data_IF_334056305690
#
_entry.id   IF_334056305690
#
_cell.length_a   1.000
_cell.length_b   1.000
_cell.length_c   1.000
_cell.angle_alpha   90.00
_cell.angle_beta   90.00
_cell.angle_gamma   90.00
#
_symmetry.space_group_name_H-M   'P 1'
#
loop_
_entity.id
_entity.type
_entity.pdbx_description
1 polymer ?
#
# COMPACT_ATOMS: atom_id res chain seq x y z
N UNK A 1 10.42 -42.97 12.06
CA UNK A 1 10.40 -42.31 10.93
C UNK A 1 10.42 -40.64 10.84
N UNK A 2 11.81 -40.20 10.41
CA UNK A 2 11.71 -38.94 9.98
C UNK A 2 10.45 -38.02 8.93
N UNK A 3 10.20 -36.88 9.83
CA UNK A 3 9.06 -36.24 9.27
C UNK A 3 9.96 -35.36 8.36
N UNK A 4 9.66 -36.12 7.03
CA UNK A 4 10.01 -35.00 5.51
C UNK A 4 9.40 -33.74 5.98
N UNK A 5 10.13 -32.84 6.61
CA UNK A 5 9.28 -31.17 6.72
C UNK A 5 9.37 -31.08 4.96
N UNK A 6 7.86 -30.34 5.04
CA UNK A 6 7.74 -29.91 3.67
C UNK A 6 8.29 -28.24 3.70
N UNK A 7 8.95 -28.74 2.38
CA UNK A 7 9.52 -27.46 1.45
C UNK A 7 9.29 -26.25 1.58
N UNK A 8 9.55 -25.05 2.23
CA UNK A 8 8.97 -23.71 2.64
C UNK A 8 9.33 -23.32 1.26
N UNK A 9 8.38 -22.64 0.22
CA UNK A 9 8.47 -21.78 -0.99
C UNK A 9 8.53 -20.45 -0.64
N UNK A 10 9.60 -19.72 -1.17
CA UNK A 10 9.93 -18.26 -0.47
C UNK A 10 9.12 -17.25 -1.81
N UNK A 11 8.02 -16.71 -1.40
CA UNK A 11 7.42 -15.60 -2.31
C UNK A 11 8.11 -14.06 -2.25
N UNK A 12 8.31 -13.66 -3.26
CA UNK A 12 8.24 -12.10 -2.96
C UNK A 12 7.76 -11.25 -4.14
N UNK A 13 6.34 -10.79 -3.72
CA UNK A 13 5.73 -9.89 -4.69
C UNK A 13 5.99 -8.79 -5.25
N UNK A 14 6.86 -8.39 -4.49
CA UNK A 14 7.41 -6.91 -5.22
C UNK A 14 8.41 -7.29 -6.07
N UNK A 15 9.17 -8.56 -5.91
CA UNK A 15 9.92 -8.64 -7.62
C UNK A 15 8.94 -9.77 -8.70
N UNK A 16 7.86 -9.98 -7.97
CA UNK A 16 7.17 -10.67 -8.95
C UNK A 16 6.36 -9.56 -9.84
N UNK A 17 5.80 -8.80 -9.37
CA UNK A 17 5.71 -7.27 -10.08
C UNK A 17 6.38 -6.41 -9.98
N UNK A 18 7.39 -6.36 -10.43
CA UNK A 18 8.20 -5.20 -10.53
C UNK A 18 7.81 -3.63 -10.96
N UNK A 19 7.53 -4.17 -12.05
CA UNK A 19 6.60 -3.04 -12.96
C UNK A 19 5.66 -1.90 -11.99
N UNK A 20 5.39 -2.31 -10.96
CA UNK A 20 3.90 -1.56 -10.72
C UNK A 20 4.76 -1.37 -9.31
N UNK A 21 6.10 -1.92 -8.49
CA UNK A 21 6.42 -1.91 -6.85
C UNK A 21 7.81 -1.20 -7.41
N UNK A 22 8.71 -0.99 -8.62
CA UNK A 22 10.13 -0.60 -8.45
C UNK A 22 10.16 0.23 -10.11
N UNK A 23 9.03 1.09 -10.35
CA UNK A 23 9.36 1.89 -11.61
C UNK A 23 10.48 2.52 -11.63
N UNK A 24 11.04 2.86 -12.55
CA UNK A 24 11.95 3.89 -12.73
C UNK A 24 11.97 5.15 -12.38
N UNK A 25 12.95 6.26 -11.71
CA UNK A 25 12.86 7.17 -11.06
C UNK A 25 12.88 8.23 -11.88
N UNK A 26 13.68 8.06 -13.29
CA UNK A 26 13.97 8.45 -14.28
C UNK A 26 12.90 9.20 -15.63
N UNK A 27 11.65 8.06 -15.40
CA UNK A 27 10.43 8.70 -16.48
C UNK A 27 9.51 7.61 -16.00
N UNK A 28 8.19 8.86 -16.39
CA UNK A 28 6.64 8.29 -16.25
C UNK A 28 6.51 7.37 -16.86
N UNK A 29 5.91 6.81 -17.04
CA UNK A 29 5.15 5.22 -17.50
C UNK A 29 4.16 5.19 -17.45
N UNK A 30 3.44 4.15 -17.89
CA UNK A 30 2.08 4.59 -18.22
C UNK A 30 1.99 3.04 -17.91
N UNK A 31 0.88 2.27 -16.93
CA UNK A 31 1.05 0.58 -16.52
C UNK A 31 -0.31 0.39 -16.58
N UNK A 32 -1.13 -0.96 -17.09
CA UNK A 32 -2.68 -1.18 -16.88
C UNK A 32 -2.32 -2.37 -15.06
N UNK A 33 -2.32 -1.50 -14.38
CA UNK A 33 -2.57 -2.69 -12.79
C UNK A 33 -3.83 -3.50 -12.79
N UNK A 34 -3.27 -4.82 -12.55
CA UNK A 34 -4.44 -5.58 -12.64
C UNK A 34 -5.06 -5.84 -11.01
N UNK A 35 -6.70 -7.02 -11.05
CA UNK A 35 -6.67 -7.16 -9.80
C UNK A 35 -5.74 -7.48 -9.31
N UNK A 36 -5.26 -7.38 -7.80
CA UNK A 36 -4.83 -7.82 -6.60
C UNK A 36 -6.21 -7.62 -5.67
N UNK A 37 -4.90 -8.82 -4.60
CA UNK A 37 -6.08 -9.15 -3.27
C UNK A 37 -5.15 -8.37 -2.31
N UNK A 38 -5.85 -7.36 -1.65
CA UNK A 38 -5.41 -6.54 -0.11
C UNK A 38 -5.72 -6.91 0.77
N UNK A 39 -5.45 -6.31 2.42
CA UNK A 39 -5.83 -6.13 3.31
C UNK A 39 -6.36 -4.69 3.22
N UNK A 40 -7.98 -4.29 3.49
CA UNK A 40 -7.39 -2.16 3.32
C UNK A 40 -8.73 -2.26 4.45
N UNK A 41 -8.02 -0.99 4.65
CA UNK A 41 -8.41 0.13 5.65
C UNK A 41 -8.82 1.54 5.48
N UNK A 42 -9.99 2.24 5.96
CA UNK A 42 -10.38 3.71 5.90
C UNK A 42 -10.15 4.19 6.89
N UNK A 43 -10.14 5.52 6.73
CA UNK A 43 -9.76 5.99 7.37
C UNK A 43 -9.79 8.07 7.32
N UNK A 44 -9.55 8.85 8.34
CA UNK A 44 -9.62 10.40 7.67
C UNK A 44 -8.08 10.80 8.94
N UNK A 45 -7.67 11.49 8.32
CA UNK A 45 -6.50 12.61 8.96
C UNK A 45 -7.26 13.88 9.00
N UNK A 46 -7.41 14.83 10.09
CA UNK A 46 -8.08 15.73 10.56
C UNK A 46 -6.91 17.03 9.95
N UNK A 47 -7.73 18.16 9.40
CA UNK A 47 -6.85 19.45 8.54
C UNK A 47 -5.97 19.90 9.77
N UNK A 48 -4.83 20.41 9.14
CA UNK A 48 -3.60 21.25 9.48
C UNK A 48 -2.32 19.94 10.61
N UNK A 49 -3.40 18.67 10.45
CA UNK A 49 -2.33 17.34 11.02
C UNK A 49 -1.42 16.59 9.80
N UNK A 50 -0.70 16.06 9.75
CA UNK A 50 0.26 15.42 8.82
C UNK A 50 -0.23 13.54 9.52
N UNK A 51 0.11 12.86 8.84
CA UNK A 51 -0.72 11.44 9.20
C UNK A 51 0.60 10.94 9.69
N UNK A 52 1.70 11.16 9.73
CA UNK A 52 2.97 10.51 10.77
C UNK A 52 2.57 10.87 12.23
N UNK A 53 1.49 12.34 12.61
CA UNK A 53 1.08 12.60 13.92
C UNK A 53 0.03 12.69 14.14
N UNK A 54 -0.85 11.84 13.25
CA UNK A 54 -2.23 11.36 13.66
C UNK A 54 -1.98 10.33 14.58
N UNK A 55 -2.70 10.09 15.71
CA UNK A 55 -3.04 8.56 16.35
C UNK A 55 -3.72 7.66 15.66
N UNK A 56 -5.02 8.07 14.84
CA UNK A 56 -5.76 7.27 13.98
C UNK A 56 -4.89 6.81 12.99
N UNK A 57 -4.06 7.41 12.43
CA UNK A 57 -3.54 6.95 11.16
C UNK A 57 -2.15 5.87 11.66
N UNK A 58 -2.08 6.00 13.31
CA UNK A 58 -0.55 5.31 13.80
C UNK A 58 -1.02 4.24 13.62
N UNK A 59 -2.51 3.56 14.51
CA UNK A 59 -3.06 2.58 14.93
C UNK A 59 -3.54 1.90 13.60
N UNK A 60 -4.12 2.43 12.74
CA UNK A 60 -4.55 1.72 11.73
C UNK A 60 -3.34 1.14 10.76
N UNK A 61 -1.60 1.75 11.09
CA UNK A 61 -0.81 1.01 10.70
C UNK A 61 -0.70 -0.19 11.23
N UNK A 62 -0.36 0.37 12.87
CA UNK A 62 -0.66 -0.84 13.92
C UNK A 62 -1.18 -2.08 13.12
N UNK A 63 -2.23 -1.86 13.16
CA UNK A 63 -3.35 -3.03 12.51
C UNK A 63 -3.45 -3.74 11.46
N UNK A 64 -2.94 -2.67 10.32
CA UNK A 64 -2.52 -3.09 9.17
C UNK A 64 -1.47 -4.49 9.22
N UNK A 65 -0.04 -3.97 9.53
CA UNK A 65 1.06 -4.51 9.80
C UNK A 65 0.73 -5.83 10.81
N UNK A 66 -0.25 -5.75 12.12
CA UNK A 66 -0.36 -7.27 12.63
C UNK A 66 -0.81 -7.83 12.36
N UNK A 67 -1.92 -7.60 11.56
CA UNK A 67 -2.88 -8.51 10.68
C UNK A 67 -1.71 -9.03 9.65
N UNK A 68 -1.01 -8.13 8.81
CA UNK A 68 -0.20 -9.07 7.39
C UNK A 68 0.79 -9.87 8.33
N UNK A 69 1.56 -9.41 9.42
CA UNK A 69 2.30 -10.21 9.81
C UNK A 69 1.48 -11.78 10.40
N UNK A 70 1.04 -11.71 10.79
CA UNK A 70 -0.14 -13.00 11.35
C UNK A 70 -0.36 -13.90 10.25
N UNK A 71 -0.99 -13.09 8.85
CA UNK A 71 -1.21 -14.05 7.96
C UNK A 71 0.22 -14.50 7.64
N UNK A 72 1.42 -13.97 7.52
CA UNK A 72 2.83 -14.61 6.85
C UNK A 72 3.26 -15.80 7.80
N UNK A 73 2.70 -15.43 8.81
CA UNK A 73 3.20 -16.50 10.06
C UNK A 73 2.49 -18.23 9.73
N UNK A 74 0.92 -17.52 9.66
CA UNK A 74 0.25 -18.55 9.10
C UNK A 74 0.05 -19.51 7.89
N UNK A 75 1.15 -18.76 6.84
CA UNK A 75 1.03 -19.30 5.71
C UNK A 75 1.92 -20.39 5.50
N UNK A 76 3.01 -19.42 6.28
CA UNK A 76 4.34 -20.34 6.69
C UNK A 76 4.53 -21.68 7.52
N UNK A 77 3.68 -21.14 8.69
CA UNK A 77 3.79 -22.31 9.09
C UNK A 77 2.33 -23.72 9.29
N UNK A 78 1.99 -23.30 8.05
CA UNK A 78 1.09 -24.56 7.46
C UNK A 78 1.80 -25.58 7.43
N UNK A 79 0.27 -26.80 7.32
CA UNK A 79 1.52 -28.36 7.46
C UNK A 79 1.47 -28.42 5.75
N UNK A 80 0.96 -28.00 4.70
CA UNK A 80 0.71 -28.64 3.49
C UNK A 80 1.13 -27.25 2.70
N UNK A 81 2.13 -27.49 1.59
CA UNK A 81 2.73 -25.80 0.96
C UNK A 81 2.92 -24.78 1.84
N UNK A 82 4.10 -24.90 2.55
CA UNK A 82 3.99 -23.63 3.65
C UNK A 82 4.91 -22.77 2.64
N UNK A 83 4.35 -21.61 2.40
CA UNK A 83 4.46 -20.43 1.75
C UNK A 83 5.62 -19.61 2.91
N UNK A 84 6.81 -19.00 2.90
CA UNK A 84 7.35 -17.56 3.37
C UNK A 84 6.67 -16.34 2.25
N UNK A 85 5.81 -15.84 2.25
CA UNK A 85 5.74 -14.48 1.86
C UNK A 85 6.67 -13.43 2.37
N UNK A 86 7.36 -12.24 1.59
CA UNK A 86 7.51 -10.87 2.16
C UNK A 86 6.13 -10.31 2.51
N UNK A 87 6.13 -9.58 3.31
CA UNK A 87 5.28 -8.46 3.64
C UNK A 87 5.30 -7.34 2.93
N UNK A 88 4.41 -6.97 2.35
CA UNK A 88 4.40 -5.78 1.48
C UNK A 88 4.97 -4.42 1.60
N UNK A 89 4.69 -3.60 1.31
CA UNK A 89 5.07 -2.63 2.13
C UNK A 89 3.65 -2.06 1.69
N UNK A 90 3.07 -0.99 2.99
CA UNK A 90 1.43 0.01 2.77
C UNK A 90 1.66 1.02 1.59
N UNK A 91 0.62 0.83 1.29
CA UNK A 91 0.12 2.02 0.05
C UNK A 91 -0.98 2.75 0.45
N UNK A 92 -0.90 3.81 -0.01
CA UNK A 92 -2.30 4.74 0.23
C UNK A 92 -2.64 5.70 -0.46
N UNK A 93 -3.95 5.26 -0.47
CA UNK A 93 -5.27 6.04 -1.74
C UNK A 93 -5.54 7.33 -0.82
N UNK A 94 -5.45 8.43 -1.28
CA UNK A 94 -5.75 9.85 -0.64
C UNK A 94 -6.63 10.72 -1.58
N UNK A 95 -7.27 11.50 -0.83
CA UNK A 95 -8.63 12.32 -1.59
C UNK A 95 -8.60 13.51 -0.02
N UNK A 96 -9.11 14.31 -0.45
CA UNK A 96 -9.90 15.37 0.37
C UNK A 96 -11.26 14.92 0.80
N UNK A 97 -12.13 16.02 1.41
CA UNK A 97 -13.75 15.52 1.38
C UNK A 97 -13.97 16.61 0.32
N UNK A 98 -13.49 17.31 -0.25
CA UNK A 98 -13.81 18.07 -1.44
C UNK A 98 -13.69 17.24 -2.70
N UNK A 99 -13.07 16.32 -3.05
CA UNK A 99 -12.69 15.51 -4.20
C UNK A 99 -11.21 14.39 -4.06
N UNK A 100 -11.55 14.04 -5.42
CA UNK A 100 -10.23 13.17 -5.34
C UNK A 100 -8.64 14.03 -5.55
N UNK A 101 -8.45 15.10 -5.65
CA UNK A 101 -7.72 15.33 -5.36
C UNK A 101 -6.42 15.54 -4.04
N UNK A 102 -5.57 15.37 -3.90
CA UNK A 102 -4.38 15.44 -2.45
C UNK A 102 -4.35 16.97 -2.18
N UNK A 103 -4.36 17.38 -1.09
CA UNK A 103 -4.35 18.35 -0.66
C UNK A 103 -2.73 18.50 0.17
N UNK A 104 -1.83 18.63 -0.56
CA UNK A 104 0.02 18.45 0.07
C UNK A 104 0.27 19.83 1.44
N UNK A 105 -1.08 20.83 1.11
CA UNK A 105 -0.92 22.05 2.46
C UNK A 105 -1.79 20.89 3.40
N UNK A 106 -2.67 20.43 3.66
CA UNK A 106 -3.36 19.81 4.41
C UNK A 106 -4.03 20.53 5.20
N UNK A 107 -5.04 21.95 4.48
CA UNK A 107 -5.74 22.84 4.56
C UNK A 107 -7.31 22.07 5.05
N UNK A 108 -7.60 21.06 4.77
CA UNK A 108 -9.14 20.73 4.59
C UNK A 108 -8.71 18.91 4.94
N UNK A 109 -9.93 18.21 5.73
CA UNK A 109 -9.76 16.39 6.31
C UNK A 109 -8.88 15.67 4.78
N UNK A 110 -8.04 15.19 5.12
CA UNK A 110 -7.45 13.93 4.21
C UNK A 110 -8.52 12.56 4.31
N UNK A 111 -8.86 12.05 3.20
CA UNK A 111 -9.47 10.68 3.29
C UNK A 111 -8.52 9.98 2.88
N UNK A 112 -8.07 8.70 3.14
CA UNK A 112 -7.49 7.80 2.93
C UNK A 112 -7.86 6.94 3.30
N UNK A 113 -7.55 5.30 2.00
CA UNK A 113 -7.48 4.46 1.91
C UNK A 113 -6.52 3.36 1.82
N UNK A 114 -5.98 3.11 3.27
CA UNK A 114 -4.52 2.27 3.09
C UNK A 114 -4.96 0.79 2.56
N UNK A 115 -3.82 0.57 2.03
CA UNK A 115 -3.83 -1.17 1.12
C UNK A 115 -2.65 -1.97 1.61
N UNK A 116 -2.76 -3.25 1.44
CA UNK A 116 -1.48 -3.81 1.82
C UNK A 116 -1.28 -5.29 1.21
N UNK A 117 -0.73 -5.60 -0.05
CA UNK A 117 -0.88 -6.24 -1.31
C UNK A 117 -0.47 -7.69 -0.70
N UNK A 118 -1.73 -8.83 -0.60
CA UNK A 118 -1.69 -9.74 -0.02
C UNK A 118 -1.25 -10.99 -1.18
N UNK A 119 -0.66 -11.85 -0.61
CA UNK A 119 -1.06 -13.14 -1.63
C UNK A 119 -2.27 -13.73 -2.02
N UNK A 120 -2.24 -14.76 -3.42
CA UNK A 120 -4.09 -14.78 -3.74
C UNK A 120 -4.08 -16.34 -3.04
N UNK A 121 -3.04 -16.91 -2.25
CA UNK A 121 -3.64 -17.81 -1.54
C UNK A 121 -4.28 -17.50 -0.06
N UNK A 122 -3.99 -16.19 0.12
CA UNK A 122 -4.71 -15.71 1.64
C UNK A 122 -6.22 -16.05 1.60
N UNK A 123 -6.79 -16.81 2.03
CA UNK A 123 -8.22 -17.06 2.35
C UNK A 123 -9.41 -15.82 3.22
N UNK A 124 -10.18 -16.07 3.19
CA UNK A 124 -11.16 -14.91 4.14
C UNK A 124 -10.77 -16.04 5.36
N UNK A 125 -10.77 -16.89 5.50
CA UNK A 125 -10.83 -17.69 6.94
C UNK A 125 -9.71 -17.36 7.42
N UNK A 126 -8.45 -17.20 6.84
CA UNK A 126 -7.03 -17.01 7.27
C UNK A 126 -7.48 -15.59 7.86
N UNK A 127 -7.73 -14.55 6.92
CA UNK A 127 -7.78 -12.86 7.58
C UNK A 127 -8.70 -13.00 8.92
N UNK A 128 -9.72 -13.89 8.68
CA UNK A 128 -10.35 -13.34 9.95
C UNK A 128 -9.45 -14.30 11.54
N UNK A 129 -8.99 -15.23 11.00
CA UNK A 129 -8.48 -15.76 12.08
C UNK A 129 -7.27 -14.60 12.49
N UNK A 130 -6.52 -14.30 11.18
CA UNK A 130 -5.37 -13.31 11.68
C UNK A 130 -5.79 -12.23 12.29
N UNK A 131 -7.09 -11.60 11.94
CA UNK A 131 -7.59 -10.44 13.07
C UNK A 131 -7.53 -10.77 14.33
N UNK A 132 -8.14 -11.91 14.41
CA UNK A 132 -8.94 -12.60 15.74
C UNK A 132 -7.06 -12.63 16.76
N UNK A 133 -6.27 -13.14 15.97
CA UNK A 133 -5.22 -13.63 16.82
C UNK A 133 -4.61 -12.31 17.25
N UNK A 134 -4.39 -11.47 15.98
CA UNK A 134 -4.17 -9.50 16.59
C UNK A 134 -4.37 -8.89 17.11
N UNK A 135 -5.98 -9.08 17.58
CA UNK A 135 -7.17 -8.67 18.20
C UNK A 135 -6.30 -9.11 19.67
N UNK A 136 -6.49 -10.63 19.87
CA UNK A 136 -6.21 -11.23 21.21
C UNK A 136 -4.51 -10.60 21.89
N UNK A 137 -3.69 -10.36 21.04
CA UNK A 137 -2.07 -9.83 21.28
C UNK A 137 -2.23 -8.03 21.49
N UNK A 138 -2.70 -7.77 20.78
CA UNK A 138 -3.48 -5.91 20.79
C UNK A 138 -4.45 -5.53 20.33
N UNK A 139 -5.39 -5.50 21.30
CA UNK A 139 -7.20 -4.65 20.96
C UNK A 139 -6.39 -3.39 20.75
N UNK A 140 -7.62 -3.47 19.67
CA UNK A 140 -7.62 -1.59 19.17
C UNK A 140 -8.89 -1.67 18.08
N UNK A 141 -9.56 -0.26 17.69
CA UNK A 141 -10.60 -0.40 17.01
C UNK A 141 -10.41 -0.39 15.60
N UNK A 142 -9.11 0.23 15.09
CA UNK A 142 -8.81 0.20 13.70
C UNK A 142 -8.79 -1.54 13.25
N UNK A 143 -8.63 -2.56 14.10
CA UNK A 143 -8.57 -3.79 13.50
C UNK A 143 -10.28 -4.02 13.01
N UNK A 144 -11.35 -3.52 13.75
CA UNK A 144 -13.07 -3.71 13.31
C UNK A 144 -13.13 -2.92 11.90
N UNK A 145 -12.03 -2.03 11.40
CA UNK A 145 -12.23 -1.31 9.84
C UNK A 145 -11.33 -2.00 8.69
N UNK A 146 -10.73 -3.24 9.42
CA UNK A 146 -10.26 -4.00 8.12
C UNK A 146 -10.47 -4.99 7.59
N UNK A 147 -10.66 -4.92 5.67
CA UNK A 147 -10.98 -5.65 5.12
C UNK A 147 -10.23 -6.83 4.11
N UNK A 148 -10.20 -7.74 4.15
CA UNK A 148 -9.64 -8.49 2.45
C UNK A 148 -10.54 -8.21 1.32
N UNK A 149 -10.00 -7.64 0.24
CA UNK A 149 -10.95 -7.07 -1.17
C UNK A 149 -9.94 -7.26 -1.96
N UNK A 150 -10.35 -8.48 -3.12
CA UNK A 150 -9.69 -7.66 -4.36
C UNK A 150 -10.17 -6.28 -5.25
N UNK A 151 -9.20 -5.59 -5.92
CA UNK A 151 -9.64 -4.54 -6.47
C UNK A 151 -8.44 -4.06 -7.60
N UNK A 152 -8.80 -3.95 -8.61
CA UNK A 152 -8.21 -3.24 -10.17
C UNK A 152 -8.32 -1.69 -9.87
N UNK A 153 -6.33 -0.98 -9.98
CA UNK A 153 -6.41 0.11 -10.27
C UNK A 153 -6.89 0.04 -11.66
N UNK A 154 -6.45 -0.34 -13.08
CA UNK A 154 -6.02 -0.59 -13.99
C UNK A 154 -5.01 0.82 -14.80
N UNK A 155 -5.63 1.47 -15.99
CA UNK A 155 -4.71 2.26 -16.69
C UNK A 155 -4.07 3.52 -15.39
N UNK A 156 -2.97 3.57 -15.27
CA UNK A 156 -2.12 4.35 -14.50
C UNK A 156 -1.06 4.85 -14.95
N UNK A 157 -0.48 6.14 -15.00
CA UNK A 157 0.52 6.62 -14.68
C UNK A 157 1.51 6.72 -13.68
N UNK A 158 3.08 6.27 -14.01
CA UNK A 158 3.55 6.15 -12.01
C UNK A 158 4.99 6.60 -12.06
N UNK A 159 5.68 6.70 -11.44
CA UNK A 159 7.04 7.09 -11.20
C UNK A 159 7.75 6.76 -9.80
N UNK A 160 8.65 6.60 -9.54
CA UNK A 160 9.01 6.49 -8.29
C UNK A 160 10.11 7.52 -8.49
N UNK A 161 9.24 8.12 -6.82
CA UNK A 161 9.95 9.68 -6.33
C UNK A 161 11.46 9.15 -5.18
N UNK A 162 12.17 9.60 -5.44
CA UNK A 162 12.81 9.47 -4.07
C UNK A 162 13.93 10.51 -3.57
N UNK A 163 13.82 10.73 -2.10
CA UNK A 163 13.56 11.57 -1.67
C UNK A 163 12.46 11.88 -0.34
N UNK A 164 12.65 13.35 0.37
CA UNK A 164 11.40 13.25 1.29
C UNK A 164 9.77 13.47 0.62
N UNK A 165 8.81 13.56 1.68
CA UNK A 165 7.43 13.81 0.50
C UNK A 165 7.35 15.15 0.25
N UNK A 166 7.80 15.93 1.23
CA UNK A 166 7.91 17.84 0.79
C UNK A 166 8.12 17.51 -0.61
N UNK A 167 9.39 16.69 -1.01
CA UNK A 167 9.46 17.03 -2.57
C UNK A 167 8.60 16.66 -3.67
N UNK A 168 7.90 15.95 -2.96
CA UNK A 168 6.86 15.42 -4.24
C UNK A 168 6.46 16.16 -5.28
N UNK A 169 5.32 16.86 -5.07
CA UNK A 169 5.22 17.98 -5.86
C UNK A 169 5.77 17.89 -7.21
N UNK A 170 7.13 18.49 -7.06
CA UNK A 170 8.36 18.28 -8.14
C UNK A 170 7.94 16.88 -9.21
N UNK A 171 7.82 15.85 -9.00
CA UNK A 171 7.52 14.53 -9.46
C UNK A 171 6.62 14.70 -10.29
N UNK A 172 5.84 14.80 -9.26
CA UNK A 172 3.76 15.21 -9.84
C UNK A 172 3.51 15.68 -11.09
N UNK A 173 4.73 16.77 -11.37
CA UNK A 173 4.49 18.12 -11.88
C UNK A 173 5.18 17.18 -13.36
N UNK A 174 5.96 16.20 -13.36
CA UNK A 174 6.29 15.74 -14.20
C UNK A 174 4.96 14.81 -14.65
N UNK A 175 4.57 13.74 -13.90
CA UNK A 175 3.55 12.94 -14.18
C UNK A 175 2.20 13.86 -14.94
N UNK A 176 1.96 15.22 -14.45
CA UNK A 176 0.98 16.06 -15.51
C UNK A 176 1.37 16.20 -16.88
N UNK A 177 2.84 16.95 -16.96
CA UNK A 177 3.18 17.16 -18.01
C UNK A 177 2.96 15.66 -19.15
N UNK A 178 3.44 14.26 -18.51
CA UNK A 178 3.60 13.08 -19.15
C UNK A 178 1.65 13.11 -19.66
N UNK A 179 0.97 13.05 -18.98
CA UNK A 179 -0.40 13.05 -19.53
C UNK A 179 -1.22 13.95 -19.82
N UNK A 180 -0.74 15.08 -19.88
CA UNK A 180 -0.83 15.82 -21.04
C UNK A 180 -0.34 16.18 -22.67
N UNK A 181 0.92 15.69 -22.22
CA UNK A 181 2.05 15.17 -23.50
C UNK A 181 0.75 14.02 -24.68
N UNK A 182 0.44 13.19 -23.59
CA UNK A 182 -0.08 11.91 -24.51
C UNK A 182 -1.76 11.83 -24.08
N UNK A 183 -2.37 12.92 -23.69
CA UNK A 183 -3.77 13.07 -24.06
C UNK A 183 -4.59 12.43 -23.00
N UNK A 184 -3.99 12.22 -21.76
CA UNK A 184 -4.50 11.57 -20.74
C UNK A 184 -5.51 12.26 -19.84
N UNK A 185 -5.87 11.48 -18.90
CA UNK A 185 -7.40 12.65 -17.81
C UNK A 185 -6.92 11.80 -16.79
N UNK A 186 -6.64 12.45 -15.49
CA UNK A 186 -6.11 11.52 -14.47
C UNK A 186 -7.62 11.22 -14.31
N UNK A 187 -8.05 10.59 -13.08
CA UNK A 187 -9.19 10.52 -12.42
C UNK A 187 -8.84 9.65 -11.59
N UNK A 188 -9.96 9.70 -10.22
CA UNK A 188 -9.87 8.86 -9.05
C UNK A 188 -8.58 9.53 -8.14
N UNK A 189 -7.99 8.39 -7.17
CA UNK A 189 -7.50 9.01 -5.78
C UNK A 189 -6.14 9.25 -5.85
N UNK A 190 -5.18 10.14 -5.66
CA UNK A 190 -3.41 10.08 -5.44
C UNK A 190 -3.23 8.50 -4.79
N UNK A 191 -2.21 8.23 -5.67
CA UNK A 191 -2.01 6.66 -5.10
C UNK A 191 -0.55 6.47 -4.40
N UNK A 192 -0.30 6.51 -3.44
CA UNK A 192 1.77 6.13 -3.03
C UNK A 192 1.88 4.90 -2.44
N UNK A 193 2.75 4.43 -2.86
CA UNK A 193 3.69 3.13 -2.50
C UNK A 193 4.60 3.50 -1.46
N UNK A 194 4.45 3.10 -0.36
CA UNK A 194 5.70 3.33 0.70
C UNK A 194 6.76 2.60 0.79
N UNK A 195 7.64 2.45 -0.16
CA UNK A 195 9.15 1.56 -0.58
C UNK A 195 9.86 1.35 0.42
N UNK A 196 10.50 2.46 1.04
CA UNK A 196 11.42 3.03 2.02
C UNK A 196 10.70 2.97 3.44
N UNK A 197 11.37 2.14 4.90
CA UNK A 197 10.75 2.74 5.71
C UNK A 197 11.78 4.47 6.50
N UNK A 198 10.38 5.58 6.59
CA UNK A 198 10.48 6.31 7.09
C UNK A 198 11.85 6.33 8.53
N UNK A 199 11.03 5.53 9.16
CA UNK A 199 11.46 5.60 10.66
C UNK A 199 13.10 4.81 10.59
N UNK A 200 13.44 4.12 9.20
CA UNK A 200 15.27 3.68 8.92
C UNK A 200 15.93 4.28 8.00
N UNK A 201 15.60 4.63 6.98
CA UNK A 201 15.63 5.43 5.94
C UNK A 201 16.00 6.97 6.48
N UNK A 202 17.19 7.52 5.76
CA UNK A 202 17.28 9.28 5.87
C UNK A 202 16.10 9.70 4.72
N UNK A 203 15.47 10.70 4.79
CA UNK A 203 14.73 11.01 4.13
C UNK A 203 15.15 11.65 2.63
N UNK A 204 16.62 11.75 2.37
CA UNK A 204 16.70 11.97 0.71
C UNK A 204 17.12 10.70 -0.01
N UNK A 205 17.05 9.22 1.12
CA UNK A 205 16.83 7.86 0.15
C UNK A 205 15.75 7.47 0.52
N UNK A 206 14.15 7.70 0.73
CA UNK A 206 13.09 7.63 1.03
C UNK A 206 12.35 7.32 -0.78
N UNK A 207 11.67 5.88 -1.01
CA UNK A 207 11.32 5.68 -1.98
C UNK A 207 9.91 5.81 -1.77
N UNK A 208 9.26 6.46 -2.75
CA UNK A 208 7.58 6.29 -2.94
C UNK A 208 7.12 6.13 -4.50
N UNK A 209 6.47 5.13 -4.73
CA UNK A 209 5.78 5.35 -6.21
C UNK A 209 4.87 6.07 -6.23
N UNK A 210 4.51 7.16 -6.65
CA UNK A 210 3.62 7.85 -6.98
C UNK A 210 3.05 7.41 -8.35
N UNK A 211 1.85 7.07 -8.10
CA UNK A 211 0.73 6.54 -8.86
C UNK A 211 -0.48 7.63 -9.65
N UNK A 212 -1.16 7.29 -10.31
CA UNK A 212 -2.29 8.05 -10.30
C UNK A 212 -3.25 7.38 -11.67
N UNK A 213 -4.38 6.94 -11.45
CA UNK A 213 -4.99 6.35 -12.34
C UNK A 213 -5.73 7.66 -14.01
N UNK A 214 -5.62 6.75 -14.94
CA UNK A 214 -6.36 7.71 -15.92
C UNK A 214 -7.15 6.81 -17.35
N UNK A 215 -7.75 7.95 -17.87
CA UNK A 215 -8.55 7.99 -18.45
C UNK A 215 -7.68 8.07 -19.93
N UNK A 216 -7.52 6.96 -20.90
CA UNK A 216 -6.95 6.64 -22.11
C UNK A 216 -8.22 7.08 -23.16
#
# INVERSE_FOLDING_TARGET
MAKSGAKISKLDLRKQFKEFYMPSAKEVVLVDVPEFLFIALDGTVDAGVRPGDSEEFREAMGAMYGVAYSLKFMSKLRAEDPIDFTVMAVEGLWSTESGDKFDFDWREPSLYTLLMLQPDHITPEMFEQAVADTRAKRPGQALDRLRLERWREGPSVQIMHIGPYADEPATLDRMDAFAEEHGYEFHGRHHEIYIGDPTRSKPENLKTVLRHPVKI
#
